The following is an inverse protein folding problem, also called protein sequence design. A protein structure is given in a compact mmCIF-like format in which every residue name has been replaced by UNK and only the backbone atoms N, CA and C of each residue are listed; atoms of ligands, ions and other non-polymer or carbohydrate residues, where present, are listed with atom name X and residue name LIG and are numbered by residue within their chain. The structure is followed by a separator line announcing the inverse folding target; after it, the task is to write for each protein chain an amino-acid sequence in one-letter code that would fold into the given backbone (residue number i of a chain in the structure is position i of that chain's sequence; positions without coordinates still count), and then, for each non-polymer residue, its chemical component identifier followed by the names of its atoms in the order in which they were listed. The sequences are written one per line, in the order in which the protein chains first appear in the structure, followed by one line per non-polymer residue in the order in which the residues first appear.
data_IF_882265325154
#
_entry.id   IF_882265325154
#
_cell.length_a   1.000
_cell.length_b   1.000
_cell.length_c   1.000
_cell.angle_alpha   90.00
_cell.angle_beta   90.00
_cell.angle_gamma   90.00
#
_symmetry.space_group_name_H-M   'P 1'
#
loop_
_entity.id
_entity.type
_entity.pdbx_description
1 polymer ?
#
# COMPACT_ATOMS: atom_id res chain seq x y z
N UNK A 1 7.57 25.90 0.91
CA UNK A 1 8.71 24.41 0.12
C UNK A 1 7.03 24.28 -0.63
N UNK A 2 7.67 23.99 -2.18
CA UNK A 2 7.16 23.15 -2.81
C UNK A 2 6.29 21.83 -2.69
N UNK A 3 4.88 22.00 -3.24
CA UNK A 3 3.94 20.40 -2.97
C UNK A 3 4.95 19.64 -3.63
N UNK A 4 4.96 18.15 -3.22
CA UNK A 4 5.97 17.32 -3.81
C UNK A 4 4.83 16.05 -3.59
N UNK A 5 4.72 15.16 -4.38
CA UNK A 5 4.59 13.98 -4.30
C UNK A 5 5.36 13.25 -3.54
N UNK A 6 5.25 11.65 -2.85
CA UNK A 6 5.71 11.41 -1.75
C UNK A 6 6.05 12.15 -0.38
N UNK A 7 6.10 13.28 -0.07
CA UNK A 7 6.61 13.98 0.88
C UNK A 7 5.24 14.37 1.50
N UNK A 8 5.65 14.84 3.05
CA UNK A 8 4.44 15.20 3.37
C UNK A 8 3.21 16.72 3.20
N UNK A 9 2.24 16.11 3.31
CA UNK A 9 1.25 17.09 2.39
C UNK A 9 1.32 18.36 3.90
N UNK A 10 1.48 20.00 3.23
CA UNK A 10 1.18 20.84 3.80
C UNK A 10 -0.04 20.67 5.10
N UNK A 11 0.66 20.77 6.78
CA UNK A 11 -0.30 20.83 7.27
C UNK A 11 -1.16 22.03 7.85
N UNK A 12 -2.59 21.56 7.80
CA UNK A 12 -3.84 23.18 7.85
C UNK A 12 -4.11 22.76 8.90
N UNK A 13 -4.94 23.87 9.64
CA UNK A 13 -6.10 23.81 10.47
C UNK A 13 -7.22 24.96 10.33
N UNK A 14 -8.20 25.06 9.82
CA UNK A 14 -8.64 25.96 9.68
C UNK A 14 -10.28 25.62 9.74
N UNK A 15 -10.86 27.42 9.92
CA UNK A 15 -12.46 27.25 9.96
C UNK A 15 -13.16 26.69 8.85
N UNK A 16 -13.92 25.75 8.67
CA UNK A 16 -14.56 25.04 7.78
C UNK A 16 -16.33 24.85 7.80
N UNK A 17 -17.11 25.17 7.02
CA UNK A 17 -18.90 25.08 7.21
C UNK A 17 -18.70 23.79 6.92
N UNK A 18 -19.53 23.02 7.93
CA UNK A 18 -20.45 21.41 7.27
C UNK A 18 -22.13 21.66 7.51
N UNK A 19 -22.44 21.18 6.86
CA UNK A 19 -24.21 20.67 7.48
C UNK A 19 -24.69 20.61 8.35
N UNK A 20 -25.29 21.36 8.79
CA UNK A 20 -26.02 21.80 10.56
C UNK A 20 -25.34 22.44 11.28
N UNK A 21 -23.85 22.34 11.09
CA UNK A 21 -23.32 23.35 12.12
C UNK A 21 -24.09 25.19 12.08
N UNK A 22 -24.08 25.51 13.56
CA UNK A 22 -24.86 26.72 14.06
C UNK A 22 -23.75 27.61 13.66
N UNK A 23 -21.87 27.58 13.78
CA UNK A 23 -20.64 28.32 13.64
C UNK A 23 -19.70 27.35 13.13
N UNK A 24 -18.71 28.03 12.71
CA UNK A 24 -17.32 27.61 12.04
C UNK A 24 -16.53 26.52 13.34
N UNK A 25 -16.72 25.03 12.41
CA UNK A 25 -15.85 24.19 13.11
C UNK A 25 -14.34 24.26 12.18
N UNK A 26 -13.56 24.04 13.65
CA UNK A 26 -11.92 23.76 12.99
C UNK A 26 -12.21 22.62 11.97
N UNK A 27 -11.24 22.63 11.26
CA UNK A 27 -10.67 21.46 10.44
C UNK A 27 -9.38 21.07 9.85
N UNK A 28 -8.64 20.19 10.62
CA UNK A 28 -7.40 19.86 10.23
C UNK A 28 -6.68 18.55 9.61
N UNK A 29 -5.72 19.10 8.83
CA UNK A 29 -5.58 17.39 7.94
C UNK A 29 -4.74 16.39 9.00
N UNK A 30 -4.35 16.73 10.29
CA UNK A 30 -3.97 15.79 11.20
C UNK A 30 -4.90 14.85 12.25
N UNK A 31 -6.35 15.64 12.31
CA UNK A 31 -7.70 14.61 12.66
C UNK A 31 -7.93 13.94 11.61
N UNK A 32 -7.33 13.70 10.85
CA UNK A 32 -7.64 12.52 9.95
C UNK A 32 -6.52 11.67 9.67
N UNK A 33 -5.69 11.57 10.32
CA UNK A 33 -4.52 10.37 10.41
C UNK A 33 -5.04 8.97 10.29
N UNK A 34 -4.52 7.75 9.67
CA UNK A 34 -5.57 6.88 9.63
C UNK A 34 -6.45 6.56 8.29
N UNK A 35 -6.87 7.78 7.61
CA UNK A 35 -7.73 7.79 6.58
C UNK A 35 -7.34 8.38 5.34
N UNK A 36 -7.73 8.35 4.09
CA UNK A 36 -7.15 9.59 2.84
C UNK A 36 -7.82 10.57 2.99
N UNK A 37 -6.99 11.31 2.35
CA UNK A 37 -7.80 12.50 2.38
C UNK A 37 -8.41 13.01 0.64
N UNK A 38 -8.89 13.19 0.27
CA UNK A 38 -9.50 14.21 -1.29
C UNK A 38 -9.04 15.47 -0.79
N UNK A 39 -8.38 16.32 -0.64
CA UNK A 39 -8.61 18.05 -0.67
C UNK A 39 -8.72 18.47 -2.02
N UNK A 40 -9.80 19.05 -2.00
CA UNK A 40 -10.25 20.31 -3.31
C UNK A 40 -10.06 21.43 -3.06
N UNK A 41 -9.70 22.34 -4.17
CA UNK A 41 -9.87 23.48 -4.13
C UNK A 41 -10.74 23.68 -5.34
N UNK A 42 -11.56 25.21 -4.72
CA UNK A 42 -12.16 25.74 -6.11
C UNK A 42 -12.35 27.10 -5.87
N UNK A 43 -12.71 28.04 -6.88
CA UNK A 43 -12.05 29.36 -7.66
C UNK A 43 -13.31 30.36 -6.33
N UNK A 44 -14.13 30.37 -6.11
CA UNK A 44 -15.30 30.92 -5.81
C UNK A 44 -16.69 31.11 -5.32
N UNK A 45 -17.73 30.96 -4.34
CA UNK A 45 -18.70 30.34 -4.53
C UNK A 45 -19.48 31.32 -4.89
N UNK A 46 -21.35 31.09 -5.10
CA UNK A 46 -21.94 31.51 -6.20
C UNK A 46 -21.59 31.79 -7.43
N UNK A 47 -21.32 30.78 -8.16
CA UNK A 47 -20.32 30.90 -9.72
C UNK A 47 -21.02 29.47 -10.46
N UNK A 48 -20.23 29.39 -11.93
CA UNK A 48 -21.06 28.62 -12.70
C UNK A 48 -20.78 27.02 -12.60
N UNK A 49 -19.40 26.91 -12.55
CA UNK A 49 -18.59 25.48 -12.69
C UNK A 49 -18.35 24.95 -11.24
N UNK A 50 -18.04 25.56 -10.23
CA UNK A 50 -17.97 25.03 -9.01
C UNK A 50 -19.27 24.15 -8.29
N UNK A 51 -20.36 24.76 -8.47
CA UNK A 51 -21.24 24.11 -7.97
C UNK A 51 -21.68 22.50 -8.65
N UNK A 52 -21.52 22.87 -9.74
CA UNK A 52 -21.08 21.13 -10.47
C UNK A 52 -20.10 20.22 -10.15
N UNK A 53 -19.16 20.75 -9.62
CA UNK A 53 -17.95 20.34 -8.87
C UNK A 53 -18.29 19.47 -7.66
N UNK A 54 -18.98 20.59 -7.04
CA UNK A 54 -19.06 20.24 -5.30
C UNK A 54 -20.10 19.20 -5.81
N UNK A 55 -21.20 19.49 -6.44
CA UNK A 55 -22.41 18.53 -6.13
C UNK A 55 -21.89 17.31 -6.56
N UNK A 56 -20.56 16.83 -7.64
CA UNK A 56 -19.96 15.65 -8.08
C UNK A 56 -19.59 14.63 -6.97
N UNK A 57 -18.80 15.88 -6.08
CA UNK A 57 -17.91 14.91 -5.00
C UNK A 57 -19.02 14.79 -4.09
N UNK A 58 -20.29 15.54 -3.72
CA UNK A 58 -20.96 15.27 -2.97
C UNK A 58 -22.22 13.59 -3.58
N UNK A 59 -22.22 13.66 -4.50
CA UNK A 59 -23.06 12.19 -5.19
C UNK A 59 -22.40 10.67 -5.21
N UNK A 60 -20.58 10.80 -5.21
CA UNK A 60 -20.23 9.80 -4.76
C UNK A 60 -19.55 9.69 -3.34
N UNK A 61 -19.25 10.59 -2.75
CA UNK A 61 -18.96 10.95 -1.03
C UNK A 61 -19.20 9.40 -0.56
N UNK A 62 -19.92 8.70 -0.47
CA UNK A 62 -20.21 6.99 0.19
C UNK A 62 -19.17 6.29 -0.92
N UNK A 63 -18.73 6.45 -1.67
CA UNK A 63 -17.89 5.48 -2.36
C UNK A 63 -16.56 5.99 -2.04
N UNK A 64 -16.10 7.32 -1.73
CA UNK A 64 -14.84 8.06 -0.97
C UNK A 64 -14.76 7.33 0.45
N UNK A 65 -16.41 7.28 1.11
CA UNK A 65 -16.04 6.47 2.34
C UNK A 65 -15.87 5.00 2.54
N UNK A 66 -16.36 4.09 1.41
CA UNK A 66 -16.05 3.27 1.61
C UNK A 66 -14.82 2.49 1.33
N UNK A 67 -13.90 3.81 0.65
CA UNK A 67 -12.38 3.58 0.56
C UNK A 67 -11.53 4.03 1.69
N UNK A 68 -12.33 4.19 2.94
CA UNK A 68 -11.77 4.68 4.20
C UNK A 68 -10.95 6.27 4.09
N UNK A 69 -12.01 7.33 2.98
CA UNK A 69 -11.33 8.54 2.49
C UNK A 69 -12.35 9.68 2.83
N UNK A 70 -12.18 10.70 3.10
CA UNK A 70 -12.66 11.76 3.45
C UNK A 70 -12.22 12.70 2.39
N UNK A 71 -14.06 13.56 2.24
CA UNK A 71 -13.49 14.58 1.33
C UNK A 71 -13.23 16.28 2.26
N UNK A 72 -12.55 16.84 1.07
CA UNK A 72 -12.24 18.23 2.11
C UNK A 72 -12.85 19.26 1.05
N UNK A 73 -13.75 20.14 0.95
CA UNK A 73 -13.28 21.13 -0.10
C UNK A 73 -12.82 22.18 0.46
N UNK A 74 -12.30 23.16 -0.41
CA UNK A 74 -11.61 24.46 0.24
C UNK A 74 -11.54 25.36 -0.84
N UNK A 75 -12.02 26.86 -0.46
CA UNK A 75 -12.27 28.44 -1.30
C UNK A 75 -12.02 29.33 -0.09
N UNK A 76 -11.26 30.12 -0.77
CA UNK A 76 -10.84 31.46 -0.20
C UNK A 76 -12.12 32.24 0.29
N UNK A 77 -13.13 31.71 0.27
CA UNK A 77 -14.49 32.61 0.57
C UNK A 77 -14.47 32.17 2.44
N UNK A 78 -15.66 32.93 3.02
CA UNK A 78 -15.84 32.45 4.32
C UNK A 78 -16.68 31.80 4.69
N UNK A 79 -16.56 31.40 6.21
CA UNK A 79 -17.52 30.13 6.83
C UNK A 79 -19.17 31.16 6.38
N UNK A 80 -19.58 32.51 6.73
CA UNK A 80 -21.09 32.81 6.27
C UNK A 80 -21.17 32.85 4.38
N UNK A 81 -20.57 32.82 3.85
CA UNK A 81 -20.62 33.20 2.41
C UNK A 81 -20.83 31.05 2.20
N UNK A 82 -20.00 30.61 2.39
CA UNK A 82 -20.30 28.80 2.19
C UNK A 82 -21.83 28.73 3.14
N UNK A 83 -22.00 29.25 4.30
CA UNK A 83 -23.58 28.74 4.90
C UNK A 83 -24.43 29.12 3.85
N UNK A 84 -24.26 30.47 3.61
CA UNK A 84 -25.13 31.06 2.30
C UNK A 84 -25.77 30.35 1.12
N UNK A 85 -24.42 30.26 0.75
CA UNK A 85 -24.47 29.36 -0.83
C UNK A 85 -24.84 28.09 -0.37
N UNK A 86 -24.40 27.39 0.47
CA UNK A 86 -24.93 25.62 0.57
C UNK A 86 -26.21 25.38 1.20
N UNK A 87 -26.43 26.41 1.71
CA UNK A 87 -28.60 26.51 2.34
C UNK A 87 -29.29 27.11 1.20
N UNK A 88 -28.94 27.97 0.45
CA UNK A 88 -29.27 28.44 -1.28
C UNK A 88 -29.76 28.09 -2.13
N UNK A 89 -28.65 26.75 -2.90
CA UNK A 89 -28.48 25.96 -3.66
C UNK A 89 -28.65 25.07 -4.05
N UNK A 90 -30.17 24.46 -4.44
CA UNK A 90 -30.44 23.31 -4.61
C UNK A 90 -29.69 21.76 -4.76
N UNK A 91 -28.30 22.21 -6.01
CA UNK A 91 -27.50 21.51 -6.31
C UNK A 91 -26.92 21.31 -5.00
N UNK A 92 -26.59 21.83 -4.43
CA UNK A 92 -25.45 21.90 -2.76
C UNK A 92 -26.20 21.31 -1.43
N UNK A 93 -27.89 21.02 -1.90
CA UNK A 93 -28.52 20.96 -0.48
C UNK A 93 -27.80 19.26 0.03
N UNK A 94 -27.42 18.14 -0.24
CA UNK A 94 -27.04 17.51 -0.29
C UNK A 94 -25.39 16.90 0.65
N UNK A 95 -24.70 18.29 0.46
CA UNK A 95 -23.29 17.72 0.70
C UNK A 95 -23.10 17.79 1.83
N UNK A 96 -22.43 17.02 2.56
CA UNK A 96 -21.83 16.88 4.00
C UNK A 96 -20.94 16.76 4.20
N UNK A 97 -19.76 16.68 3.40
CA UNK A 97 -18.34 16.70 3.93
C UNK A 97 -17.87 18.49 4.21
N UNK A 98 -17.07 18.87 4.80
CA UNK A 98 -16.49 19.94 5.35
C UNK A 98 -15.87 20.88 3.98
N UNK A 99 -16.43 22.07 4.34
CA UNK A 99 -15.81 23.22 3.26
C UNK A 99 -14.76 24.39 3.97
N UNK A 100 -13.41 24.25 4.06
CA UNK A 100 -13.04 24.99 4.43
C UNK A 100 -12.99 26.85 3.90
N UNK A 101 -12.98 27.32 4.99
CA UNK A 101 -13.20 28.88 4.57
C UNK A 101 -11.67 29.51 4.66
N UNK A 102 -10.30 29.25 3.45
CA UNK A 102 -9.55 30.36 3.96
C UNK A 102 -9.33 31.50 3.47
N UNK A 103 -10.06 32.40 4.35
CA UNK A 103 -9.55 33.87 4.29
C UNK A 103 -8.06 34.40 4.44
N UNK A 104 -7.62 33.75 4.91
CA UNK A 104 -6.07 33.83 5.38
C UNK A 104 -5.48 33.16 4.15
N UNK A 105 -5.75 32.89 3.10
CA UNK A 105 -5.39 31.99 1.94
C UNK A 105 -3.79 31.22 2.58
N UNK A 106 -3.88 31.04 3.49
CA UNK A 106 -2.54 30.02 3.53
C UNK A 106 -2.83 28.22 3.60
N UNK A 107 -3.84 28.05 3.20
CA UNK A 107 -4.00 26.73 2.47
C UNK A 107 -3.92 26.85 1.30
N UNK A 108 -4.57 27.67 0.79
CA UNK A 108 -4.23 27.82 -0.95
C UNK A 108 -2.63 28.18 -1.34
N UNK A 109 -2.22 28.57 -0.40
CA UNK A 109 -0.55 29.39 -1.32
C UNK A 109 0.06 27.88 -0.73
N UNK A 110 -0.17 27.27 0.83
CA UNK A 110 0.83 26.13 0.93
C UNK A 110 0.50 25.20 -0.10
N UNK A 111 -0.52 25.10 -0.76
CA UNK A 111 -0.70 24.37 -2.07
C UNK A 111 -0.35 24.32 -3.16
N UNK A 112 0.18 25.91 -3.57
CA UNK A 112 0.69 26.38 -4.42
C UNK A 112 -0.51 26.21 -5.29
N UNK A 113 -1.88 26.89 -5.21
CA UNK A 113 -2.74 26.99 -5.93
C UNK A 113 -3.38 28.21 -5.72
N UNK A 114 -3.03 29.33 -5.06
CA UNK A 114 -3.85 30.54 -5.09
C UNK A 114 -2.97 31.60 -5.66
N UNK A 115 -4.17 32.10 -6.57
CA UNK A 115 -3.88 33.28 -7.27
C UNK A 115 -3.67 34.97 -6.95
N UNK A 116 -2.66 35.30 -7.64
CA UNK A 116 -2.95 36.84 -7.41
C UNK A 116 -4.19 37.78 -7.05
N UNK A 117 -5.30 37.33 -7.53
CA UNK A 117 -6.83 37.80 -7.38
C UNK A 117 -7.24 37.45 -5.90
N UNK A 118 -6.17 36.65 -5.38
CA UNK A 118 -7.01 35.93 -3.75
C UNK A 118 -7.88 34.61 -4.39
N UNK A 119 -8.06 34.36 -5.65
CA UNK A 119 -9.26 32.77 -6.15
C UNK A 119 -8.14 31.49 -5.84
N UNK A 120 -8.69 30.84 -5.65
CA UNK A 120 -7.92 29.56 -5.62
C UNK A 120 -7.90 28.76 -7.50
N UNK A 121 -7.00 27.80 -7.66
CA UNK A 121 -7.05 27.18 -8.60
C UNK A 121 -8.06 25.93 -8.50
N UNK A 122 -8.31 25.18 -9.29
CA UNK A 122 -9.18 24.10 -9.15
C UNK A 122 -8.04 22.72 -9.21
N UNK A 123 -7.28 22.94 -8.11
CA UNK A 123 -6.55 21.79 -7.29
C UNK A 123 -7.36 20.76 -6.54
N UNK A 124 -6.56 19.76 -6.99
CA UNK A 124 -7.31 18.00 -6.08
C UNK A 124 -5.96 17.71 -5.95
N UNK A 125 -5.94 17.57 -4.57
CA UNK A 125 -4.55 16.79 -3.42
C UNK A 125 -5.38 15.04 -2.59
N UNK A 126 -4.46 14.36 -2.94
CA UNK A 126 -5.14 12.65 -2.91
C UNK A 126 -3.79 12.73 -1.40
N UNK A 127 -4.10 12.73 -0.22
CA UNK A 127 -3.26 12.49 0.97
C UNK A 127 -3.40 10.91 1.37
N UNK A 128 -2.35 10.29 1.79
CA UNK A 128 -2.51 9.11 2.39
C UNK A 128 -2.72 9.03 3.79
N UNK A 129 -2.63 7.96 4.87
CA UNK A 129 -2.94 7.71 6.04
C UNK A 129 -2.02 8.17 6.72
N UNK A 130 -0.55 8.15 6.17
CA UNK A 130 0.18 9.07 6.99
C UNK A 130 0.40 10.63 6.76
N UNK A 131 -0.17 11.13 5.97
CA UNK A 131 -0.06 12.66 5.49
C UNK A 131 1.07 12.81 4.68
N UNK A 132 1.10 11.71 3.95
CA UNK A 132 1.85 11.88 2.79
C UNK A 132 0.89 12.30 1.57
N UNK A 133 1.76 13.14 0.52
CA UNK A 133 0.98 13.32 -0.93
C UNK A 133 1.42 12.04 -1.80
N UNK A 134 0.02 12.05 -2.46
CA UNK A 134 -0.09 10.69 -2.87
C UNK A 134 0.03 10.86 -4.65
N UNK A 135 -1.46 11.85 -4.78
CA UNK A 135 -1.63 12.53 -6.47
C UNK A 135 -1.52 14.38 -5.81
N UNK A 136 -1.27 14.55 -7.38
CA UNK A 136 -1.73 15.93 -7.35
C UNK A 136 -2.56 16.41 -8.83
N UNK A 137 -3.72 16.85 -8.90
CA UNK A 137 -4.07 17.46 -10.52
C UNK A 137 -4.52 19.36 -10.01
N UNK A 138 -4.39 19.89 -11.10
CA UNK A 138 -4.35 21.12 -10.91
C UNK A 138 -5.15 21.82 -12.35
N UNK A 139 -6.33 22.38 -12.52
CA UNK A 139 -7.15 22.56 -13.69
C UNK A 139 -6.87 24.13 -13.93
N UNK A 140 -7.12 24.80 -14.60
CA UNK A 140 -7.06 25.83 -15.45
C UNK A 140 -8.56 26.43 -14.72
N UNK A 141 -9.07 27.48 -14.62
CA UNK A 141 -10.50 28.18 -13.85
C UNK A 141 -11.45 27.97 -14.67
N UNK A 142 -11.43 27.71 -15.61
CA UNK A 142 -12.40 26.91 -17.09
C UNK A 142 -12.76 25.59 -17.68
N UNK A 143 -11.85 25.08 -16.91
CA UNK A 143 -11.69 23.76 -17.11
C UNK A 143 -12.41 23.05 -15.97
N UNK A 144 -13.53 22.26 -15.61
CA UNK A 144 -13.99 21.54 -14.52
C UNK A 144 -13.36 19.90 -14.02
N UNK A 145 -13.32 19.51 -13.01
CA UNK A 145 -12.65 18.12 -12.62
C UNK A 145 -13.63 16.88 -13.60
N UNK A 146 -12.81 15.74 -12.98
CA UNK A 146 -13.68 14.66 -13.53
C UNK A 146 -13.23 14.20 -12.19
N UNK A 147 -14.34 13.89 -11.37
CA UNK A 147 -14.41 13.61 -9.93
C UNK A 147 -14.29 12.08 -10.29
N UNK A 148 -15.02 11.42 -11.04
CA UNK A 148 -14.92 9.74 -11.28
C UNK A 148 -13.55 9.62 -11.41
N UNK A 149 -12.30 9.92 -11.97
CA UNK A 149 -11.24 10.28 -12.19
C UNK A 149 -10.50 10.26 -10.77
N UNK A 150 -10.53 10.86 -10.46
CA UNK A 150 -10.47 11.34 -8.44
C UNK A 150 -10.45 10.20 -8.07
N UNK A 151 -11.94 9.36 -7.83
CA UNK A 151 -12.12 7.98 -7.04
C UNK A 151 -11.57 7.47 -7.79
N UNK A 152 -10.93 7.19 -8.77
CA UNK A 152 -10.44 6.01 -9.70
C UNK A 152 -8.70 6.19 -8.93
N UNK A 153 -8.24 6.86 -9.37
CA UNK A 153 -6.98 7.21 -8.42
C UNK A 153 -6.76 6.86 -7.31
N UNK A 154 -7.91 6.99 -6.10
CA UNK A 154 -7.52 6.84 -5.06
C UNK A 154 -7.55 5.43 -4.78
N UNK A 155 -8.01 4.60 -5.59
CA UNK A 155 -8.35 3.31 -5.60
C UNK A 155 -7.57 2.59 -6.14
N UNK A 156 -7.04 2.93 -6.95
CA UNK A 156 -5.82 2.78 -7.86
C UNK A 156 -4.21 3.10 -6.86
N UNK A 157 -4.21 4.37 -6.24
CA UNK A 157 -3.07 4.56 -4.82
C UNK A 157 -3.36 3.54 -4.06
N UNK A 158 -4.88 2.79 -3.11
CA UNK A 158 -4.94 1.74 -2.23
C UNK A 158 -4.76 -0.07 -2.64
N UNK A 159 -4.10 0.03 -3.78
CA UNK A 159 -4.26 -1.29 -4.24
C UNK A 159 -2.41 -1.28 -3.86
N UNK A 160 -1.64 -0.52 -3.39
CA UNK A 160 -0.24 -0.99 -2.91
C UNK A 160 0.42 -1.08 -4.72
N UNK A 161 0.05 -1.50 -5.66
CA UNK A 161 0.21 -1.95 -6.90
C UNK A 161 0.86 -1.39 -8.01
N UNK A 162 1.14 -1.67 -9.12
CA UNK A 162 1.27 -0.98 -10.11
C UNK A 162 0.15 -1.32 -11.41
N UNK A 163 -0.71 0.01 -11.28
CA UNK A 163 -2.15 -0.43 -12.34
C UNK A 163 -1.49 0.26 -13.40
N UNK A 164 -1.45 -0.51 -14.43
CA UNK A 164 -1.73 0.19 -15.75
C UNK A 164 -2.07 1.20 -16.21
N UNK A 165 -2.06 1.60 -17.40
CA UNK A 165 -3.14 2.93 -17.70
C UNK A 165 -4.85 2.54 -18.28
N UNK A 166 -5.51 3.23 -17.35
CA UNK A 166 -7.00 3.02 -17.95
C UNK A 166 -7.29 2.12 -16.55
N UNK A 167 -6.33 1.33 -15.61
CA UNK A 167 -6.81 0.11 -15.09
C UNK A 167 -8.06 0.97 -14.29
N UNK A 168 -9.11 0.02 -13.94
CA UNK A 168 -10.27 0.13 -13.22
C UNK A 168 -10.33 -0.84 -12.10
N UNK A 169 -11.18 -0.66 -10.80
CA UNK A 169 -11.26 -1.37 -10.23
C UNK A 169 -12.04 -2.83 -10.37
N UNK A 170 -11.38 -3.78 -10.06
CA UNK A 170 -11.20 -5.30 -10.20
C UNK A 170 -10.62 -5.60 -11.31
N UNK A 171 -9.84 -5.05 -12.22
CA UNK A 171 -9.07 -5.44 -13.25
C UNK A 171 -7.64 -5.91 -12.37
N UNK A 172 -7.12 -6.33 -13.64
CA UNK A 172 -5.54 -7.04 -12.96
C UNK A 172 -4.77 -5.63 -13.01
N UNK A 173 -3.75 -6.16 -12.29
CA UNK A 173 -2.52 -5.08 -12.07
C UNK A 173 -0.82 -5.23 -12.25
N UNK A 174 -0.08 -5.00 -12.75
CA UNK A 174 1.16 -5.04 -13.51
C UNK A 174 2.22 -5.26 -12.03
N UNK A 175 1.88 -5.74 -11.26
CA UNK A 175 2.91 -5.59 -9.90
C UNK A 175 2.69 -6.98 -10.04
N UNK A 176 4.09 -8.02 -10.29
CA UNK A 176 3.95 -9.24 -10.44
C UNK A 176 4.75 -9.74 -9.21
N UNK A 177 4.24 -10.35 -8.47
CA UNK A 177 5.12 -11.29 -7.19
C UNK A 177 5.48 -13.07 -7.50
N UNK A 178 6.56 -13.02 -7.00
CA UNK A 178 7.31 -14.66 -7.45
C UNK A 178 6.17 -15.79 -7.38
N UNK A 179 6.13 -16.17 -8.19
CA UNK A 179 4.73 -17.39 -7.76
C UNK A 179 5.33 -18.76 -7.07
N UNK A 180 6.76 -18.84 -7.44
CA UNK A 180 6.86 -20.06 -6.09
C UNK A 180 6.82 -19.35 -4.61
N UNK A 181 7.30 -18.36 -4.61
CA UNK A 181 6.99 -17.75 -3.18
C UNK A 181 5.37 -17.48 -2.65
N UNK A 182 4.39 -17.13 -4.06
CA UNK A 182 3.28 -17.45 -3.35
C UNK A 182 2.58 -19.26 -2.78
N UNK A 183 3.58 -19.78 -3.60
CA UNK A 183 3.29 -21.22 -3.59
C UNK A 183 3.95 -21.77 -2.74
N UNK A 184 4.44 -21.50 -1.90
CA UNK A 184 5.37 -21.54 -0.65
C UNK A 184 5.20 -21.29 0.35
N UNK A 185 4.40 -20.10 0.38
CA UNK A 185 3.88 -19.03 1.12
C UNK A 185 2.09 -18.37 1.57
N UNK A 186 1.48 -19.64 1.17
CA UNK A 186 -0.03 -19.08 0.77
C UNK A 186 -0.79 -18.21 1.51
N UNK A 187 -0.35 -17.93 2.82
CA UNK A 187 -0.91 -17.56 3.86
C UNK A 187 -0.60 -16.03 3.76
N UNK A 188 0.31 -15.36 3.09
CA UNK A 188 1.08 -14.03 3.06
C UNK A 188 -0.05 -13.13 2.47
N UNK A 189 -0.26 -11.97 2.48
CA UNK A 189 -1.03 -11.13 1.76
C UNK A 189 -0.41 -10.60 0.64
N UNK A 190 -1.25 -9.97 -0.72
CA UNK A 190 -0.26 -9.94 -1.68
C UNK A 190 0.66 -8.60 -1.74
N UNK A 191 0.22 -7.72 -1.01
CA UNK A 191 1.18 -7.08 -0.53
C UNK A 191 2.88 -7.27 0.09
N UNK A 192 2.94 -8.22 0.93
CA UNK A 192 4.09 -8.70 1.44
C UNK A 192 4.10 -9.87 0.19
N UNK A 193 4.38 -10.60 -0.45
CA UNK A 193 4.50 -11.08 -1.54
C UNK A 193 4.89 -9.74 -2.33
N UNK A 194 4.72 -9.15 -2.75
CA UNK A 194 5.50 -8.02 -3.51
C UNK A 194 6.70 -7.85 -3.05
N UNK A 195 6.28 -7.44 -1.83
CA UNK A 195 7.53 -6.59 -1.06
C UNK A 195 9.01 -7.32 -0.84
N UNK A 196 8.51 -9.12 -0.61
CA UNK A 196 9.15 -10.03 -0.41
C UNK A 196 9.80 -10.35 -1.73
N UNK A 197 9.20 -10.80 -2.73
CA UNK A 197 10.01 -10.59 -3.99
C UNK A 197 11.12 -9.94 -4.57
N UNK A 198 11.09 -8.40 -3.87
CA UNK A 198 12.36 -7.49 -4.23
C UNK A 198 13.48 -8.07 -3.67
N UNK A 199 13.34 -9.11 -2.30
CA UNK A 199 14.29 -9.34 -1.92
C UNK A 199 15.21 -10.31 -1.90
N UNK A 200 14.39 -11.27 -2.84
CA UNK A 200 14.38 -13.13 -3.19
C UNK A 200 15.73 -12.48 -4.21
N UNK A 201 16.78 -13.48 -3.89
CA UNK A 201 17.98 -13.62 -4.89
C UNK A 201 18.19 -14.65 -5.47
N UNK A 202 18.21 -15.08 -6.86
CA UNK A 202 17.87 -16.15 -7.45
C UNK A 202 19.45 -16.93 -7.42
N UNK A 203 19.59 -18.44 -7.15
CA UNK A 203 20.83 -19.14 -6.77
C UNK A 203 20.95 -19.89 -7.86
N UNK A 204 22.18 -20.57 -8.48
CA UNK A 204 21.82 -21.68 -9.34
C UNK A 204 23.06 -22.65 -8.84
N UNK A 205 22.33 -24.06 -8.80
CA UNK A 205 23.34 -24.86 -8.39
C UNK A 205 23.27 -26.33 -9.27
N UNK A 206 25.09 -26.73 -9.82
CA UNK A 206 24.34 -27.62 -10.69
C UNK A 206 24.18 -29.03 -10.04
N UNK A 207 23.76 -29.93 -10.67
CA UNK A 207 23.76 -31.55 -10.30
C UNK A 207 24.78 -32.29 -9.60
N UNK A 208 24.77 -32.39 -8.24
CA UNK A 208 25.74 -33.16 -7.15
C UNK A 208 26.14 -31.93 -6.66
N UNK A 209 25.97 -30.25 -6.57
CA UNK A 209 26.66 -29.69 -5.31
C UNK A 209 26.06 -29.62 -4.49
N UNK A 210 26.29 -29.32 -3.46
CA UNK A 210 25.63 -28.70 -2.29
C UNK A 210 25.39 -27.27 -1.76
N UNK A 211 24.33 -27.36 -1.31
CA UNK A 211 23.53 -26.40 -1.39
C UNK A 211 24.75 -25.62 -0.18
N UNK A 212 24.19 -26.21 1.58
CA UNK A 212 24.45 -26.66 2.40
C UNK A 212 25.31 -27.74 3.18
N UNK A 213 25.80 -28.29 4.04
CA UNK A 213 26.11 -28.80 4.77
C UNK A 213 25.64 -29.22 6.27
N UNK A 214 25.23 -30.44 6.65
CA UNK A 214 24.41 -30.40 7.91
C UNK A 214 25.86 -29.87 8.99
N UNK A 215 25.74 -29.12 9.88
CA UNK A 215 26.24 -28.42 10.72
C UNK A 215 26.54 -27.07 10.57
N UNK A 216 26.42 -26.86 8.87
CA UNK A 216 26.54 -25.54 9.23
C UNK A 216 26.03 -24.30 10.02
N UNK A 217 26.30 -22.64 10.06
CA UNK A 217 25.39 -21.82 10.41
C UNK A 217 24.41 -21.70 9.46
N UNK A 218 22.83 -21.17 10.21
CA UNK A 218 21.87 -21.29 8.96
C UNK A 218 22.14 -19.44 8.68
N UNK A 219 22.05 -19.19 7.26
CA UNK A 219 22.13 -18.02 7.07
C UNK A 219 20.82 -17.68 6.24
N UNK A 220 19.98 -18.39 5.40
CA UNK A 220 19.13 -18.35 4.57
C UNK A 220 17.94 -19.30 4.33
N UNK A 221 17.28 -18.63 3.88
CA UNK A 221 15.91 -20.16 3.55
C UNK A 221 15.49 -19.84 1.96
N UNK A 222 15.32 -20.95 1.72
CA UNK A 222 15.36 -21.57 0.45
C UNK A 222 13.89 -21.90 -0.37
N UNK A 223 13.42 -21.38 -1.22
CA UNK A 223 12.45 -21.71 -2.09
C UNK A 223 12.95 -22.59 -3.33
N UNK A 224 12.71 -23.66 -4.19
CA UNK A 224 13.10 -24.19 -5.28
C UNK A 224 12.08 -23.82 -6.49
N UNK A 225 12.82 -23.33 -7.53
CA UNK A 225 12.22 -22.85 -8.81
C UNK A 225 11.84 -23.51 -9.54
N UNK A 226 13.17 -24.37 -9.71
CA UNK A 226 13.50 -25.39 -10.55
C UNK A 226 14.72 -26.23 -10.45
N UNK A 227 14.57 -27.78 -10.70
CA UNK A 227 15.44 -29.30 -10.56
C UNK A 227 14.26 -29.45 -8.97
N UNK A 228 15.50 -30.40 -8.66
CA UNK A 228 15.01 -31.26 -7.63
C UNK A 228 16.54 -31.31 -6.54
N UNK A 229 16.07 -31.13 -5.06
CA UNK A 229 17.07 -31.53 -4.29
C UNK A 229 16.99 -32.84 -3.38
N UNK A 230 17.72 -33.08 -2.70
CA UNK A 230 17.90 -33.95 -1.90
C UNK A 230 18.58 -33.52 -0.38
N UNK A 231 17.56 -34.26 0.90
CA UNK A 231 17.96 -33.67 1.75
C UNK A 231 18.47 -34.71 2.58
N UNK A 232 20.46 -34.49 2.62
CA UNK A 232 20.96 -36.03 2.88
C UNK A 232 21.62 -35.78 4.78
N UNK A 233 21.15 -36.63 4.90
CA UNK A 233 22.02 -36.98 6.24
C UNK A 233 22.87 -37.83 6.41
N UNK A 234 23.98 -37.29 7.37
CA UNK A 234 25.38 -37.81 8.00
C UNK A 234 25.09 -38.33 9.38
N UNK A 235 24.82 -40.19 8.96
CA UNK A 235 25.01 -40.77 10.24
C UNK A 235 25.96 -40.54 11.17
N UNK A 236 26.43 -40.97 12.34
CA UNK A 236 26.97 -41.06 13.08
C UNK A 236 28.77 -42.38 12.52
N UNK A 237 28.23 -43.17 11.91
CA UNK A 237 29.03 -44.27 11.52
C UNK A 237 29.75 -43.41 10.07
N UNK A 238 29.20 -42.47 9.61
CA UNK A 238 30.01 -41.82 8.34
C UNK A 238 29.38 -41.82 6.97
N UNK A 239 27.86 -42.45 7.18
CA UNK A 239 27.24 -42.93 5.84
C UNK A 239 26.05 -41.96 5.72
N UNK A 240 25.55 -41.76 4.54
CA UNK A 240 24.49 -40.79 4.07
C UNK A 240 23.22 -41.77 3.88
N UNK A 241 22.68 -40.49 4.14
CA UNK A 241 20.77 -41.34 4.30
C UNK A 241 20.08 -40.01 3.83
N UNK A 242 19.84 -40.51 2.69
CA UNK A 242 18.81 -39.52 2.19
C UNK A 242 17.36 -39.53 2.54
N UNK A 243 17.38 -38.30 3.21
CA UNK A 243 15.80 -38.57 4.02
C UNK A 243 14.34 -38.00 3.38
N UNK A 244 14.72 -37.32 2.05
CA UNK A 244 13.60 -36.57 1.25
C UNK A 244 14.41 -35.90 -0.23
N UNK A 245 13.02 -35.98 -1.22
CA UNK A 245 13.71 -35.39 -2.18
C UNK A 245 12.84 -34.33 -2.28
N UNK A 246 12.77 -33.15 -2.42
CA UNK A 246 11.96 -31.70 -2.91
C UNK A 246 11.86 -31.83 -4.37
N UNK A 247 11.07 -31.12 -4.51
CA UNK A 247 10.70 -30.45 -5.90
C UNK A 247 10.32 -28.75 -5.95
N UNK A 248 10.20 -28.19 -7.17
CA UNK A 248 9.53 -26.94 -7.74
C UNK A 248 8.65 -27.02 -6.87
N UNK A 249 8.81 -25.46 -5.83
CA UNK A 249 7.47 -24.90 -5.14
C UNK A 249 7.79 -25.68 -3.38
N UNK A 250 8.69 -26.87 -3.31
CA UNK A 250 8.89 -27.12 -2.10
C UNK A 250 10.09 -25.99 -1.48
N UNK A 251 10.39 -25.84 0.02
CA UNK A 251 11.12 -24.91 0.71
C UNK A 251 11.83 -26.09 1.47
N UNK A 252 13.38 -25.06 1.64
CA UNK A 252 14.19 -25.77 2.52
C UNK A 252 14.96 -24.62 3.69
N UNK A 253 15.40 -25.01 4.85
CA UNK A 253 16.34 -24.27 5.50
C UNK A 253 15.80 -23.43 6.93
N UNK A 254 14.66 -23.47 6.83
CA UNK A 254 13.37 -23.14 7.72
C UNK A 254 13.70 -23.48 9.28
N UNK A 255 13.96 -24.65 9.57
CA UNK A 255 14.35 -25.37 10.69
C UNK A 255 15.19 -24.47 11.21
N UNK A 256 16.42 -24.61 10.98
CA UNK A 256 17.90 -23.86 11.70
C UNK A 256 17.34 -22.51 11.49
N UNK A 257 17.05 -21.66 10.68
CA UNK A 257 16.55 -20.20 10.79
C UNK A 257 15.30 -19.62 12.04
N UNK A 258 14.02 -20.50 12.59
CA UNK A 258 13.34 -21.12 13.42
C UNK A 258 13.69 -21.31 14.97
N UNK A 259 14.87 -22.32 14.72
CA UNK A 259 15.91 -22.77 16.17
C UNK A 259 16.62 -22.15 16.51
N UNK A 260 17.50 -21.15 15.94
CA UNK A 260 18.80 -21.09 15.83
C UNK A 260 20.09 -22.13 15.96
N UNK A 261 19.26 -22.76 15.57
CA UNK A 261 20.16 -24.02 15.40
C UNK A 261 21.13 -24.20 13.82
N UNK A 262 22.00 -25.04 14.18
CA UNK A 262 22.59 -25.38 13.10
C UNK A 262 22.04 -26.51 12.21
N UNK A 263 22.15 -26.10 10.71
CA UNK A 263 21.90 -27.11 10.12
C UNK A 263 21.67 -28.72 10.41
N UNK A 264 20.40 -29.46 9.98
CA UNK A 264 20.36 -30.60 10.89
C UNK A 264 20.34 -31.86 9.50
N UNK A 265 20.64 -31.17 8.58
CA UNK A 265 20.66 -32.45 7.30
C UNK A 265 21.37 -31.35 6.45
N UNK A 266 21.97 -31.79 5.27
CA UNK A 266 22.82 -31.28 4.18
C UNK A 266 21.49 -31.18 2.80
N UNK A 267 21.77 -29.83 2.40
CA UNK A 267 20.69 -30.03 0.78
C UNK A 267 21.57 -30.42 -0.26
N UNK A 268 21.93 -31.48 -1.00
CA UNK A 268 22.21 -31.81 -2.31
C UNK A 268 21.29 -31.36 -3.48
N UNK A 269 21.87 -30.68 -4.73
CA UNK A 269 21.40 -30.39 -6.54
C UNK A 269 21.21 -31.91 -6.47
N UNK A 270 20.47 -32.31 -6.46
CA UNK A 270 19.70 -33.62 -7.38
C UNK A 270 19.83 -33.86 -9.03
N UNK A 271 19.62 -32.46 -9.28
CA UNK A 271 19.63 -32.09 -11.01
C UNK A 271 20.39 -30.98 -10.68
N UNK A 272 20.51 -30.01 -11.92
CA UNK A 272 20.58 -29.17 -12.08
C UNK A 272 19.60 -28.63 -11.51
N UNK A 273 19.84 -27.22 -10.33
CA UNK A 273 18.21 -25.98 -9.76
C UNK A 273 18.46 -24.89 -9.71
N UNK A 274 17.43 -24.13 -9.56
CA UNK A 274 17.67 -22.76 -9.38
C UNK A 274 16.86 -22.63 -8.34
N UNK A 275 17.39 -21.66 -7.01
CA UNK A 275 16.72 -21.43 -6.10
C UNK A 275 16.65 -19.83 -5.58
N UNK A 276 15.44 -19.63 -5.33
CA UNK A 276 14.95 -18.03 -4.64
C UNK A 276 15.57 -18.21 -3.30
N UNK A 277 16.37 -17.37 -2.75
CA UNK A 277 17.08 -17.58 -1.59
C UNK A 277 16.40 -16.04 -0.89
N UNK A 278 16.40 -16.11 0.78
CA UNK A 278 16.08 -15.00 1.35
C UNK A 278 16.77 -15.15 2.59
N UNK A 279 17.12 -13.92 2.78
CA UNK A 279 18.57 -13.70 4.03
C UNK A 279 17.67 -14.08 5.14
N UNK A 280 17.63 -14.47 6.43
CA UNK A 280 17.65 -14.50 7.86
C UNK A 280 16.56 -13.35 8.19
N UNK A 281 16.56 -12.11 8.58
CA UNK A 281 16.46 -10.77 8.97
C UNK A 281 14.95 -10.94 8.12
N UNK A 282 15.08 -10.83 6.35
CA UNK A 282 13.73 -10.91 5.61
C UNK A 282 12.92 -11.75 6.26
N UNK A 283 12.87 -13.17 6.31
CA UNK A 283 12.40 -14.10 6.74
C UNK A 283 11.66 -14.47 7.64
N UNK A 284 12.15 -13.96 8.74
CA UNK A 284 12.06 -13.64 9.46
C UNK A 284 10.70 -12.10 10.04
N UNK A 285 10.94 -10.97 9.35
CA UNK A 285 9.90 -10.34 9.80
C UNK A 285 8.66 -10.75 8.60
N UNK A 286 8.92 -11.87 7.18
CA UNK A 286 7.72 -12.36 7.03
C UNK A 286 6.84 -13.54 7.56
N UNK A 287 7.79 -14.20 8.51
CA UNK A 287 6.94 -14.84 9.51
C UNK A 287 6.20 -14.00 10.49
N UNK A 288 6.75 -13.00 10.80
CA UNK A 288 6.12 -12.28 12.25
C UNK A 288 5.17 -11.45 11.37
N UNK A 289 4.38 -11.22 10.20
CA UNK A 289 3.77 -10.62 9.64
C UNK A 289 2.60 -11.06 9.39
N UNK A 290 2.32 -12.56 9.83
CA UNK A 290 1.31 -13.38 9.79
C UNK A 290 1.28 -14.22 10.84
N UNK A 291 0.44 -14.26 11.71
CA UNK A 291 0.49 -14.54 12.15
C UNK A 291 -0.32 -16.54 12.42
N UNK A 292 -0.95 -16.54 11.00
CA UNK A 292 -1.35 -18.08 10.08
C UNK A 292 -0.04 -18.62 9.60
N UNK A 293 1.11 -17.59 8.97
CA UNK A 293 1.90 -18.04 8.51
C UNK A 293 3.06 -18.47 9.77
N UNK A 294 3.13 -17.73 10.80
CA UNK A 294 4.07 -18.57 12.06
C UNK A 294 3.64 -20.04 12.57
N UNK A 295 1.72 -19.66 12.61
CA UNK A 295 1.06 -20.97 12.95
C UNK A 295 1.88 -22.52 11.94
N UNK A 296 1.45 -22.08 10.55
CA UNK A 296 2.32 -23.56 9.76
C UNK A 296 3.58 -23.97 9.48
N UNK A 297 3.91 -22.75 10.02
CA UNK A 297 5.55 -22.90 10.11
C UNK A 297 5.89 -23.54 11.01
N UNK A 298 5.34 -23.37 12.27
CA UNK A 298 5.44 -24.25 13.68
C UNK A 298 4.70 -25.40 13.67
N UNK A 299 4.11 -26.17 13.06
CA UNK A 299 3.48 -27.06 12.25
C UNK A 299 4.34 -28.32 11.61
N UNK A 300 4.59 -27.56 10.34
CA UNK A 300 5.26 -28.10 9.51
C UNK A 300 6.84 -28.18 9.91
N UNK A 301 7.26 -27.82 10.75
CA UNK A 301 8.31 -27.99 11.57
C UNK A 301 8.70 -29.01 12.62
N UNK A 302 7.70 -28.76 13.17
CA UNK A 302 6.81 -30.00 14.26
C UNK A 302 6.63 -31.67 13.20
N UNK A 303 6.45 -32.01 12.20
CA UNK A 303 6.18 -32.67 11.48
C UNK A 303 7.30 -32.88 10.96
N UNK A 304 8.54 -32.28 10.41
CA UNK A 304 9.82 -32.04 9.79
C UNK A 304 10.52 -32.95 10.85
N UNK A 305 10.76 -32.21 11.70
CA UNK A 305 11.61 -32.59 13.23
C UNK A 305 11.32 -33.65 13.25
N UNK A 306 10.19 -34.62 13.45
CA UNK A 306 9.78 -35.56 14.19
C UNK A 306 9.81 -37.16 12.84
N UNK A 307 10.48 -36.71 11.35
CA UNK A 307 11.26 -37.62 10.61
C UNK A 307 12.22 -37.51 10.61
N UNK A 308 13.07 -36.74 11.01
CA UNK A 308 14.41 -36.78 11.74
C UNK A 308 14.79 -37.21 12.89
#
# INVERSE_FOLDING_TARGET
MAVRIGKPAPEFEEEAWTRGAHGPKRVGLSQHRGKWVVLFFYPRDFTFICPTEIASFGAIQKDFERENAVVIGVSTDSFYTHKAWFESDPRLMNINYPVIADTGHQVSGAFDVLLDDGAALRGTFIIDPEGILRHMSINELDVGRNVSETLRVLQALRTGELCPVGWKPGESTLTTYDEWLAKALPRLSKQVLVDTTKKLQTTKYSAGQMVFEQGDAPDRFYIISSGEVEVVRRRRDGREKILAVLHPGDYFGEIGLLTEARRNASIRAKTDVELLAMNWDDFRRVIESSEASRKDFADIMRERLAQT
#
